data_IF_565419810769
#
_entry.id   IF_565419810769
#
_cell.length_a   1.000
_cell.length_b   1.000
_cell.length_c   1.000
_cell.angle_alpha   90.00
_cell.angle_beta   90.00
_cell.angle_gamma   90.00
#
_symmetry.space_group_name_H-M   'P 1'
#
loop_
_entity.id
_entity.type
_entity.pdbx_description
1 polymer ?
#
# COMPACT_ATOMS: atom_id res chain seq x y z
N UNK A 1 -1.98 11.96 -36.01
CA UNK A 1 -2.75 11.29 -34.72
C UNK A 1 -3.33 10.47 -35.27
N UNK A 2 -2.97 9.54 -35.97
CA UNK A 2 -3.19 7.79 -36.24
C UNK A 2 -2.47 7.31 -34.98
N UNK A 3 -1.21 7.43 -35.03
CA UNK A 3 0.22 7.11 -34.05
C UNK A 3 -0.78 7.45 -32.40
N UNK A 4 -0.87 8.32 -32.21
CA UNK A 4 -1.70 9.09 -30.87
C UNK A 4 -2.89 7.94 -30.42
N UNK A 5 -3.75 8.02 -31.61
CA UNK A 5 -4.71 7.10 -31.27
C UNK A 5 -4.80 5.46 -30.83
N UNK A 6 -3.82 4.84 -31.79
CA UNK A 6 -3.23 3.84 -31.46
C UNK A 6 -2.49 2.96 -30.17
N UNK A 7 -1.72 4.27 -29.93
CA UNK A 7 -1.05 4.21 -28.47
C UNK A 7 -1.90 4.15 -27.39
N UNK A 8 -3.10 5.23 -27.32
CA UNK A 8 -3.99 5.42 -26.51
C UNK A 8 -5.23 4.06 -26.35
N UNK A 9 -4.96 3.20 -27.98
CA UNK A 9 -5.99 2.50 -27.80
C UNK A 9 -5.37 0.70 -27.38
N UNK A 10 -3.69 0.88 -27.36
CA UNK A 10 -3.63 -0.23 -26.58
C UNK A 10 -3.28 -0.20 -25.30
N UNK A 11 -3.15 0.73 -24.76
CA UNK A 11 -3.19 1.34 -23.58
C UNK A 11 -4.69 1.32 -22.76
N UNK A 12 -5.31 1.55 -23.49
CA UNK A 12 -6.77 1.23 -23.23
C UNK A 12 -7.27 -0.72 -22.89
N UNK A 13 -7.04 -0.85 -24.04
CA UNK A 13 -6.97 -2.18 -23.99
C UNK A 13 -6.24 -3.18 -22.92
N UNK A 14 -5.13 -2.51 -22.78
CA UNK A 14 -4.18 -3.29 -21.85
C UNK A 14 -4.59 -3.04 -20.22
N UNK A 15 -4.98 -1.79 -20.08
CA UNK A 15 -5.67 -1.25 -18.68
C UNK A 15 -7.24 -2.11 -18.46
N UNK A 16 -8.22 -2.69 -19.61
CA UNK A 16 -9.19 -3.14 -19.70
C UNK A 16 -8.65 -4.56 -19.08
N UNK A 17 -7.97 -5.19 -20.10
CA UNK A 17 -7.77 -6.67 -19.66
C UNK A 17 -7.30 -6.83 -18.42
N UNK A 18 -5.87 -5.89 -17.92
CA UNK A 18 -6.15 -5.68 -16.39
C UNK A 18 -6.74 -5.51 -15.54
N UNK A 19 -7.95 -5.03 -15.58
CA UNK A 19 -9.10 -4.42 -14.91
C UNK A 19 -9.92 -5.91 -15.09
N UNK A 20 -10.13 -6.42 -16.04
CA UNK A 20 -10.79 -7.53 -16.21
C UNK A 20 -10.45 -9.10 -15.43
N UNK A 21 -8.86 -8.88 -15.43
CA UNK A 21 -8.43 -9.89 -14.74
C UNK A 21 -8.64 -9.98 -13.04
N UNK A 22 -8.73 -9.23 -12.32
CA UNK A 22 -8.27 -9.16 -11.28
C UNK A 22 -8.80 -7.55 -10.13
N UNK A 23 -10.12 -7.34 -11.23
CA UNK A 23 -10.97 -6.45 -10.87
C UNK A 23 -10.22 -4.94 -9.89
N UNK A 24 -10.96 -4.57 -9.48
CA UNK A 24 -10.52 -3.24 -8.41
C UNK A 24 -10.11 -3.70 -7.75
N UNK A 25 -9.47 -4.44 -7.16
CA UNK A 25 -8.66 -4.98 -6.02
C UNK A 25 -6.97 -5.05 -6.53
N UNK A 26 -7.04 -5.35 -7.66
CA UNK A 26 -5.81 -5.36 -8.81
C UNK A 26 -5.33 -3.90 -8.95
N UNK A 27 -6.07 -2.68 -9.07
CA UNK A 27 -6.18 -1.61 -9.15
C UNK A 27 -5.43 -1.05 -7.63
N UNK A 28 -5.72 -1.60 -6.30
CA UNK A 28 -5.76 -1.35 -4.66
C UNK A 28 -4.09 -1.74 -5.01
N UNK A 29 -3.58 -2.52 -5.62
CA UNK A 29 -2.13 -3.43 -5.33
C UNK A 29 -1.17 -2.33 -6.37
N UNK A 30 -1.76 -1.52 -7.32
CA UNK A 30 -1.04 -0.91 -8.33
C UNK A 30 -0.88 0.29 -7.74
N UNK A 31 -2.33 0.95 -7.06
CA UNK A 31 -1.63 2.24 -6.39
C UNK A 31 -0.63 1.72 -5.26
N UNK A 32 -0.71 1.49 -4.39
CA UNK A 32 0.22 0.70 -3.66
C UNK A 32 1.64 0.77 -3.95
N UNK A 33 2.03 0.06 -5.07
CA UNK A 33 2.98 -0.01 -6.04
C UNK A 33 3.31 1.07 -6.08
N UNK A 34 2.60 2.29 -6.90
CA UNK A 34 3.17 3.21 -7.10
C UNK A 34 3.85 4.50 -6.06
N UNK A 35 3.25 4.07 -4.86
CA UNK A 35 3.16 4.82 -4.01
C UNK A 35 4.83 4.46 -3.36
N UNK A 36 5.21 3.36 -3.46
CA UNK A 36 6.44 2.48 -2.75
C UNK A 36 7.24 2.84 -4.12
N UNK A 37 7.13 2.99 -5.29
CA UNK A 37 7.95 3.98 -5.96
C UNK A 37 8.09 5.20 -6.00
N UNK A 38 6.92 5.88 -6.09
CA UNK A 38 7.34 7.51 -5.44
C UNK A 38 8.01 7.72 -4.03
N UNK A 39 7.55 6.57 -3.25
CA UNK A 39 8.72 6.80 -1.88
C UNK A 39 10.00 6.42 -2.32
N UNK A 40 10.52 5.75 -3.06
CA UNK A 40 11.89 5.43 -3.39
C UNK A 40 12.27 6.76 -4.28
N UNK A 41 11.66 7.21 -5.05
CA UNK A 41 12.26 7.93 -5.76
C UNK A 41 12.65 9.29 -4.97
N UNK A 42 11.60 9.35 -4.15
CA UNK A 42 11.80 11.47 -3.70
C UNK A 42 12.72 11.07 -2.15
N UNK A 43 12.38 10.05 -1.52
CA UNK A 43 13.51 9.55 -0.14
C UNK A 43 15.27 9.31 -0.96
N UNK A 44 15.27 8.88 -2.27
CA UNK A 44 16.69 8.65 -3.11
C UNK A 44 17.06 10.29 -3.38
N UNK A 45 15.81 10.83 -4.12
CA UNK A 45 16.46 12.36 -3.85
C UNK A 45 16.78 13.50 -2.85
N UNK A 46 15.89 13.20 -2.04
CA UNK A 46 15.88 13.83 -0.60
C UNK A 46 17.50 13.45 -0.21
N UNK A 47 17.85 12.18 -0.04
CA UNK A 47 19.23 11.70 0.32
C UNK A 47 20.18 12.49 -0.12
N UNK A 48 20.41 12.39 -1.76
CA UNK A 48 21.08 13.00 -2.33
C UNK A 48 21.39 14.66 -2.49
N UNK A 49 20.28 15.66 -1.80
CA UNK A 49 19.93 16.81 -1.53
C UNK A 49 20.96 16.95 -0.63
N UNK A 50 20.79 15.76 0.31
CA UNK A 50 20.98 16.61 1.90
C UNK A 50 22.73 15.59 2.07
N UNK A 51 23.39 15.32 1.02
CA UNK A 51 24.99 14.68 0.46
C UNK A 51 24.77 13.27 1.60
N UNK A 52 24.00 12.85 2.19
CA UNK A 52 23.58 11.64 2.84
C UNK A 52 23.34 10.06 2.36
N UNK A 53 23.81 10.04 0.81
CA UNK A 53 23.22 8.98 0.09
C UNK A 53 24.47 7.91 0.36
N UNK A 54 24.16 7.03 0.45
CA UNK A 54 24.74 6.02 1.44
C UNK A 54 23.81 4.63 0.45
N UNK A 55 24.67 3.71 -0.17
CA UNK A 55 23.94 2.49 -0.69
C UNK A 55 23.71 1.20 -0.03
N UNK A 56 24.44 1.30 1.73
CA UNK A 56 23.82 0.88 2.77
C UNK A 56 22.32 1.28 3.04
N UNK A 57 21.68 2.29 3.28
CA UNK A 57 20.83 3.00 3.76
C UNK A 57 19.66 2.61 2.46
N UNK A 58 20.04 2.83 1.02
CA UNK A 58 19.12 2.51 0.01
C UNK A 58 18.74 0.60 0.16
N UNK A 59 19.74 -0.08 0.46
CA UNK A 59 19.61 -1.54 0.75
C UNK A 59 18.69 -1.47 1.76
N UNK A 60 18.80 -0.97 2.73
CA UNK A 60 17.80 -1.31 3.66
C UNK A 60 16.68 -0.67 3.43
N UNK A 61 16.55 0.24 2.63
CA UNK A 61 15.18 0.77 2.64
C UNK A 61 14.32 -0.35 1.40
N UNK A 62 15.16 -1.37 0.60
CA UNK A 62 14.71 -2.38 -0.30
C UNK A 62 14.04 -3.53 1.18
N UNK A 63 15.13 -3.50 1.75
CA UNK A 63 14.58 -5.10 2.58
C UNK A 63 13.43 -4.78 3.25
N UNK A 64 13.19 -3.49 3.57
CA UNK A 64 11.89 -3.08 4.13
C UNK A 64 10.77 -3.14 3.31
N UNK A 65 11.07 -2.39 1.87
CA UNK A 65 9.98 -3.11 0.63
C UNK A 65 9.50 -4.11 0.41
N UNK A 66 10.55 -4.89 0.54
CA UNK A 66 10.38 -6.63 0.91
C UNK A 66 9.46 -7.09 1.72
N UNK A 67 9.99 -7.00 2.93
CA UNK A 67 9.29 -6.86 3.80
C UNK A 67 7.77 -6.52 3.89
N UNK A 68 7.36 -5.24 3.39
CA UNK A 68 5.80 -4.98 2.51
C UNK A 68 5.27 -6.02 1.89
N UNK A 69 6.11 -6.55 0.79
CA UNK A 69 5.51 -7.57 -0.20
C UNK A 69 5.06 -8.71 0.56
N UNK A 70 6.26 -9.88 1.59
CA UNK A 70 5.65 -10.65 2.11
C UNK A 70 4.74 -10.44 3.03
N UNK A 71 4.29 -9.37 4.01
CA UNK A 71 3.00 -9.25 4.41
C UNK A 71 1.79 -8.84 3.76
N UNK A 72 1.48 -8.45 2.76
CA UNK A 72 0.81 -8.04 1.47
C UNK A 72 0.56 -10.17 1.13
N UNK A 73 1.52 -10.98 1.16
CA UNK A 73 1.28 -12.22 0.11
C UNK A 73 0.61 -13.04 1.40
N UNK A 74 0.94 -12.62 2.76
CA UNK A 74 0.63 -13.45 4.23
C UNK A 74 -0.83 -12.73 4.09
N UNK A 75 -1.13 -11.92 3.94
CA UNK A 75 -2.89 -11.23 3.81
C UNK A 75 -3.74 -12.21 3.09
N UNK A 76 -3.28 -12.12 1.79
CA UNK A 76 -3.53 -12.89 0.60
C UNK A 76 -3.85 -14.46 0.99
N UNK A 77 -2.98 -14.86 1.57
CA UNK A 77 -2.87 -16.25 2.01
C UNK A 77 -4.13 -16.43 2.59
N UNK A 78 -4.36 -15.58 4.12
CA UNK A 78 -5.32 -15.31 4.94
C UNK A 78 -6.78 -15.08 4.30
N UNK A 79 -6.85 -14.33 3.69
CA UNK A 79 -8.15 -14.37 2.53
C UNK A 79 -8.62 -15.81 2.27
N UNK A 80 -7.35 -16.15 1.22
CA UNK A 80 -7.48 -17.65 0.77
C UNK A 80 -8.07 -18.58 1.69
N UNK A 81 -7.54 -18.66 2.75
CA UNK A 81 -8.11 -19.52 3.82
C UNK A 81 -9.31 -19.20 4.14
N UNK A 82 -9.82 -18.18 4.65
CA UNK A 82 -11.29 -18.34 5.14
C UNK A 82 -12.04 -18.36 4.12
N UNK A 83 -11.69 -17.81 2.38
CA UNK A 83 -12.52 -17.82 1.61
C UNK A 83 -13.07 -19.39 1.20
N UNK A 84 -12.10 -20.42 1.56
CA UNK A 84 -12.15 -21.69 2.22
C UNK A 84 -12.98 -22.14 2.42
N UNK A 85 -12.79 -21.84 4.14
CA UNK A 85 -13.52 -22.16 5.24
C UNK A 85 -15.16 -21.51 4.97
N UNK A 86 -15.76 -20.61 4.57
CA UNK A 86 -16.53 -19.71 4.22
C UNK A 86 -17.28 -20.69 3.10
N UNK A 87 -16.61 -21.06 1.76
CA UNK A 87 -17.31 -21.78 0.62
C UNK A 87 -17.72 -23.45 1.12
N UNK A 88 -16.75 -23.43 2.37
CA UNK A 88 -16.96 -25.45 2.44
C UNK A 88 -17.74 -25.45 3.93
N UNK A 89 -18.31 -24.49 4.86
CA UNK A 89 -18.80 -24.45 5.92
C UNK A 89 -20.26 -23.60 6.09
N UNK A 90 -21.82 -24.35 5.48
CA UNK A 90 -22.45 -23.77 5.50
C UNK A 90 -23.30 -23.14 6.54
N UNK A 91 -22.79 -23.86 8.09
CA UNK A 91 -23.18 -22.78 9.03
C UNK A 91 -22.58 -21.48 9.39
N UNK A 92 -21.18 -20.93 8.56
CA UNK A 92 -20.32 -19.85 8.64
C UNK A 92 -20.63 -18.72 7.23
N UNK A 93 -21.84 -18.29 7.51
CA UNK A 93 -22.24 -17.43 6.59
C UNK A 93 -22.17 -16.21 7.35
N UNK A 94 -21.36 -14.91 6.48
CA UNK A 94 -20.86 -13.69 7.00
C UNK A 94 -21.98 -13.12 6.00
N UNK A 95 -22.51 -11.67 7.28
CA UNK A 95 -23.49 -11.17 6.76
C UNK A 95 -23.12 -9.49 5.67
N UNK A 96 -21.95 -10.22 4.66
CA UNK A 96 -21.66 -9.49 3.41
C UNK A 96 -20.62 -10.60 2.86
N UNK A 97 -20.68 -9.67 1.64
CA UNK A 97 -19.71 -11.16 0.73
C UNK A 97 -17.67 -10.76 1.11
N UNK A 98 -17.65 -11.91 1.15
CA UNK A 98 -16.19 -12.26 1.98
C UNK A 98 -15.19 -12.39 0.33
N UNK A 99 -14.38 -11.16 0.15
CA UNK A 99 -13.25 -11.62 -1.45
C UNK A 99 -11.97 -11.68 -0.74
N UNK A 100 -11.53 -10.50 -0.59
CA UNK A 100 -10.25 -10.00 -0.39
C UNK A 100 -9.74 -9.16 0.99
N UNK A 101 -11.14 -9.64 2.10
CA UNK A 101 -10.88 -8.52 3.14
C UNK A 101 -10.13 -8.10 3.58
N UNK A 102 -8.67 -9.15 3.95
CA UNK A 102 -7.27 -8.52 5.02
C UNK A 102 -6.76 -7.69 4.11
N UNK A 103 -6.58 -8.81 2.52
CA UNK A 103 -5.59 -8.24 1.95
C UNK A 103 -5.81 -6.05 1.80
N UNK A 104 -6.79 -6.12 1.67
CA UNK A 104 -7.38 -4.78 1.40
C UNK A 104 -7.59 -3.81 2.66
N UNK A 105 -7.26 -4.30 3.65
CA UNK A 105 -6.72 -3.53 5.19
C UNK A 105 -5.47 -3.30 5.39
N UNK A 106 -4.66 -4.32 5.10
CA UNK A 106 -3.44 -4.65 5.09
C UNK A 106 -2.69 -3.81 3.78
N UNK A 107 -3.20 -3.58 2.60
CA UNK A 107 -3.06 -2.72 1.25
C UNK A 107 -3.50 -1.17 1.48
N UNK A 108 -4.37 -1.06 2.69
CA UNK A 108 -4.93 0.48 2.69
C UNK A 108 -4.10 0.80 3.71
N UNK A 109 -3.45 0.21 4.66
CA UNK A 109 -2.75 0.58 5.87
C UNK A 109 -1.24 0.87 5.16
N UNK A 110 -0.35 0.14 4.42
CA UNK A 110 0.73 0.61 3.64
C UNK A 110 0.48 1.30 2.45
N UNK A 111 -0.14 1.49 1.63
CA UNK A 111 -0.72 3.00 0.87
C UNK A 111 -0.64 4.31 2.20
N UNK A 112 -1.01 3.89 3.77
CA UNK A 112 -1.37 5.11 4.22
C UNK A 112 0.29 5.28 4.62
N UNK A 113 1.32 4.27 4.86
CA UNK A 113 2.61 4.53 5.20
C UNK A 113 3.24 4.95 4.01
N UNK A 114 3.28 4.59 3.44
CA UNK A 114 3.65 5.14 2.04
C UNK A 114 3.76 6.46 1.59
N UNK A 115 2.35 6.90 1.91
CA UNK A 115 1.97 8.57 1.55
C UNK A 115 2.29 9.40 2.31
N UNK A 116 2.82 8.93 3.67
CA UNK A 116 3.28 9.18 4.93
C UNK A 116 5.22 9.25 4.63
N UNK A 117 5.72 8.59 4.04
CA UNK A 117 7.29 8.97 3.55
C UNK A 117 7.53 9.60 2.59
N UNK A 118 5.86 9.80 1.58
CA UNK A 118 6.14 10.74 0.67
C UNK A 118 6.36 12.02 0.76
N UNK A 119 5.03 12.38 2.33
CA UNK A 119 5.01 13.55 2.04
C UNK A 119 6.50 14.30 3.15
N UNK A 120 7.02 13.31 4.02
CA UNK A 120 8.75 13.71 4.80
C UNK A 120 9.76 14.11 3.65
N UNK A 121 9.48 13.27 2.82
CA UNK A 121 10.52 12.85 1.63
C UNK A 121 10.50 14.56 0.62
N UNK A 122 9.31 14.41 0.33
CA UNK A 122 8.79 15.62 -0.05
C UNK A 122 9.42 17.71 0.40
N UNK A 123 8.73 17.16 1.81
CA UNK A 123 9.33 17.90 3.04
C UNK A 123 10.94 18.62 2.66
N UNK A 124 11.53 17.55 2.81
CA UNK A 124 13.46 17.38 3.04
C UNK A 124 13.70 17.95 1.67
N UNK A 125 12.96 17.89 0.61
CA UNK A 125 13.27 18.40 -0.98
C UNK A 125 12.94 19.75 -0.80
N UNK A 126 12.38 20.38 0.28
CA UNK A 126 12.07 21.54 0.27
C UNK A 126 11.18 22.47 -0.50
N UNK A 127 9.55 21.54 -1.20
CA UNK A 127 8.47 21.69 -1.58
C UNK A 127 7.77 22.27 -0.10
N UNK A 128 7.14 22.99 -0.64
CA UNK A 128 5.83 23.44 0.20
C UNK A 128 4.49 22.60 0.43
N UNK A 129 4.38 21.84 1.17
CA UNK A 129 3.66 20.92 1.55
C UNK A 129 2.47 21.28 2.38
N UNK A 130 0.96 21.67 2.10
CA UNK A 130 0.04 21.65 3.43
C UNK A 130 0.23 21.06 4.39
N UNK A 131 0.39 22.41 5.52
CA UNK A 131 -0.02 21.10 6.95
C UNK A 131 -0.86 20.72 7.10
N UNK A 132 -2.42 20.85 6.68
CA UNK A 132 -3.47 20.15 6.89
C UNK A 132 -3.26 18.70 6.00
N UNK A 133 -2.54 18.62 5.44
CA UNK A 133 -2.56 17.41 4.63
C UNK A 133 -1.41 15.99 5.70
N UNK A 134 -0.60 16.74 5.66
CA UNK A 134 0.78 16.19 6.93
C UNK A 134 -0.37 15.92 8.13
N UNK A 135 -1.05 16.74 8.66
CA UNK A 135 -1.83 15.91 9.87
C UNK A 135 -2.99 14.89 9.47
N UNK A 136 -3.10 15.13 8.31
CA UNK A 136 -4.78 14.24 7.69
C UNK A 136 -3.91 12.76 7.72
N UNK A 137 -2.80 12.60 6.90
CA UNK A 137 -2.29 11.66 6.62
C UNK A 137 -2.05 10.77 8.42
N UNK A 138 -0.89 11.68 9.10
CA UNK A 138 -0.71 11.07 10.66
C UNK A 138 -1.84 10.98 10.94
N UNK A 139 -3.06 11.42 11.42
CA UNK A 139 -4.21 10.69 11.79
C UNK A 139 -4.88 10.30 11.39
N UNK A 140 -4.72 9.88 10.34
CA UNK A 140 -5.49 8.39 9.79
C UNK A 140 -4.42 7.39 10.34
N UNK A 141 -2.88 7.35 10.13
CA UNK A 141 -1.89 6.35 10.63
C UNK A 141 -2.00 5.68 11.89
N UNK A 142 -1.88 7.04 12.61
CA UNK A 142 -2.57 6.40 14.56
C UNK A 142 -4.09 5.79 14.65
N UNK A 143 -5.11 6.45 13.53
CA UNK A 143 -6.11 5.68 13.87
C UNK A 143 -6.09 4.26 13.51
N UNK A 144 -5.46 4.04 12.41
CA UNK A 144 -5.46 2.50 11.53
C UNK A 144 -4.31 1.28 13.01
N UNK A 145 -2.98 2.11 13.34
CA UNK A 145 -2.50 1.55 14.45
C UNK A 145 -3.16 1.20 16.03
N UNK A 146 -3.61 2.58 16.03
CA UNK A 146 -4.26 2.22 17.99
C UNK A 146 -5.79 1.73 17.09
N UNK A 147 -6.14 1.33 16.34
CA UNK A 147 -7.12 0.21 16.12
C UNK A 147 -6.58 -1.55 15.75
N UNK A 148 -5.72 -1.41 15.55
CA UNK A 148 -4.46 -2.60 15.22
C UNK A 148 -4.20 -2.71 17.10
N UNK A 149 -3.66 -1.94 17.85
CA UNK A 149 -3.30 -2.00 19.01
C UNK A 149 -4.38 -2.54 20.14
N UNK A 150 -5.81 -2.39 20.11
CA UNK A 150 -7.10 -2.55 20.61
C UNK A 150 -7.44 -4.43 19.91
N UNK A 151 -7.10 -4.66 19.07
CA UNK A 151 -6.85 -5.70 18.91
C UNK A 151 -5.98 -6.86 18.70
N UNK A 152 -5.15 -6.20 19.22
CA UNK A 152 -3.80 -6.93 19.58
C UNK A 152 -3.37 -7.22 21.41
N UNK A 153 -4.85 -6.70 21.91
CA UNK A 153 -4.45 -6.79 23.13
C UNK A 153 -3.36 -6.68 23.82
N UNK A 154 -3.67 -5.57 24.53
CA UNK A 154 -2.33 -5.06 25.32
C UNK A 154 -1.62 -5.93 26.53
N UNK A 155 -0.67 -6.77 25.79
CA UNK A 155 0.24 -7.20 26.34
C UNK A 155 1.01 -6.58 27.33
N UNK A 156 0.67 -5.81 28.34
CA UNK A 156 0.90 -5.36 29.41
C UNK A 156 0.79 -6.49 30.58
N UNK A 157 1.95 -7.28 30.19
CA UNK A 157 2.39 -8.66 31.69
C UNK A 157 3.51 -8.03 32.02
N UNK A 158 3.23 -7.49 33.50
CA UNK A 158 4.61 -7.14 34.50
C UNK A 158 4.66 -8.51 34.96
#
# INVERSE_FOLDING_TARGET
MEHINGIKGTIAAVLGCLTALWGWFGWLVVAWVICMLLDYATGTAAAVRAGKWSSKVARDGLWHKLGAVVAVLVAAILDGVIGLILANIPALELPFQYEVFVSVLVLVWYIMTELGSIVENIGALGAPVPAWLRKAIAALESTVDGAGDKLGGDNNEE
#
